data_IF_265738021736
#
_entry.id   IF_265738021736
#
_cell.length_a   1.000
_cell.length_b   1.000
_cell.length_c   1.000
_cell.angle_alpha   90.00
_cell.angle_beta   90.00
_cell.angle_gamma   90.00
#
_symmetry.space_group_name_H-M   'P 1'
#
loop_
_entity.id
_entity.type
_entity.pdbx_description
1 polymer ?
#
# COMPACT_ATOMS: atom_id res chain seq x y z
N UNK A 1 41.74 -25.61 5.36
CA UNK A 1 41.40 -24.17 5.75
C UNK A 1 40.11 -24.23 5.44
N UNK A 2 38.96 -24.51 5.69
CA UNK A 2 37.23 -24.11 5.29
C UNK A 2 37.02 -23.01 4.76
N UNK A 3 37.33 -22.32 3.47
CA UNK A 3 36.90 -20.77 3.47
C UNK A 3 35.76 -20.95 3.53
N UNK A 4 34.94 -20.71 4.18
CA UNK A 4 33.14 -20.03 4.67
C UNK A 4 33.39 -18.77 3.66
N UNK A 5 32.42 -18.91 2.55
CA UNK A 5 31.59 -18.05 1.56
C UNK A 5 30.73 -17.43 2.32
N UNK A 6 31.38 -15.91 3.29
CA UNK A 6 30.56 -15.00 3.58
C UNK A 6 29.24 -14.50 2.96
N UNK A 7 28.05 -15.03 2.13
CA UNK A 7 27.44 -14.19 1.57
C UNK A 7 27.41 -13.08 2.04
N UNK A 8 27.20 -12.08 0.72
CA UNK A 8 26.94 -10.40 1.39
C UNK A 8 25.30 -10.31 1.32
N UNK A 9 25.44 -10.02 2.67
CA UNK A 9 24.22 -9.90 3.40
C UNK A 9 23.53 -8.72 3.02
N UNK A 10 23.54 -8.39 1.93
CA UNK A 10 22.54 -7.58 1.03
C UNK A 10 21.21 -6.90 2.33
N UNK A 11 20.23 -6.21 2.32
CA UNK A 11 19.44 -5.30 2.69
C UNK A 11 18.74 -6.65 2.68
N UNK A 12 17.85 -7.06 4.38
CA UNK A 12 17.21 -8.44 3.79
C UNK A 12 16.26 -7.86 3.15
N UNK A 13 15.88 -9.58 2.27
CA UNK A 13 14.77 -9.01 1.67
C UNK A 13 13.42 -9.40 2.96
N UNK A 14 12.87 -7.77 2.52
CA UNK A 14 11.69 -7.28 3.48
C UNK A 14 10.41 -8.66 2.90
N UNK A 15 9.83 -9.44 3.68
CA UNK A 15 9.31 -10.34 3.14
C UNK A 15 7.73 -10.11 2.59
N UNK A 16 7.08 -8.64 2.23
CA UNK A 16 6.46 -8.22 1.65
C UNK A 16 6.34 -6.88 1.24
N UNK A 17 7.64 -7.18 -0.04
CA UNK A 17 7.73 -5.63 -0.95
C UNK A 17 6.33 -5.41 -1.56
N UNK A 18 6.29 -3.46 -1.36
CA UNK A 18 4.77 -3.36 -1.92
C UNK A 18 5.35 -3.04 -3.28
N UNK A 19 6.17 -3.99 -4.22
CA UNK A 19 6.57 -4.16 -5.97
C UNK A 19 5.56 -4.17 -6.57
N UNK A 20 3.99 -4.03 -6.22
CA UNK A 20 3.28 -4.00 -7.16
C UNK A 20 2.68 -2.41 -6.91
N UNK A 21 2.74 -1.65 -8.26
CA UNK A 21 2.96 -0.71 -8.68
C UNK A 21 1.17 -0.83 -9.66
N UNK A 22 0.13 0.04 -9.12
CA UNK A 22 -1.62 0.23 -9.87
C UNK A 22 -1.53 1.41 -10.16
N UNK A 23 -1.62 1.77 -11.69
CA UNK A 23 -2.34 2.97 -12.39
C UNK A 23 -3.05 2.98 -12.21
N UNK A 24 -4.10 4.04 -11.40
CA UNK A 24 -4.99 4.40 -11.31
C UNK A 24 -5.70 5.61 -11.89
N UNK A 25 -6.41 5.56 -13.23
CA UNK A 25 -7.19 6.60 -13.90
C UNK A 25 -8.04 6.98 -13.02
N UNK A 26 -7.75 8.60 -12.48
CA UNK A 26 -8.93 9.04 -11.72
C UNK A 26 -8.64 10.22 -12.76
N UNK A 27 -10.62 10.79 -12.33
CA UNK A 27 -10.66 12.33 -12.77
C UNK A 27 -10.24 13.22 -12.27
N UNK A 28 -10.53 14.28 -12.48
CA UNK A 28 -9.59 15.54 -11.60
C UNK A 28 -10.50 15.95 -10.29
N UNK A 29 -12.20 15.68 -10.17
CA UNK A 29 -13.15 15.51 -9.62
C UNK A 29 -12.85 14.66 -8.37
N UNK A 30 -12.46 13.57 -8.73
CA UNK A 30 -11.79 12.42 -8.03
C UNK A 30 -10.83 12.68 -6.96
N UNK A 31 -9.62 12.88 -8.03
CA UNK A 31 -8.49 13.71 -7.34
C UNK A 31 -8.50 14.52 -6.49
N UNK A 32 -9.37 15.69 -6.94
CA UNK A 32 -9.22 16.52 -5.84
C UNK A 32 -10.15 16.17 -4.58
N UNK A 33 -11.12 15.40 -4.74
CA UNK A 33 -11.97 14.68 -3.40
C UNK A 33 -10.77 13.52 -2.56
N UNK A 34 -10.18 12.75 -3.06
CA UNK A 34 -9.35 12.41 -2.69
C UNK A 34 -7.96 13.30 -1.76
N UNK A 35 -7.89 13.92 -2.31
CA UNK A 35 -6.74 15.23 -1.94
C UNK A 35 -7.28 15.99 -0.67
N UNK A 36 -8.44 16.30 -0.38
CA UNK A 36 -9.61 17.09 0.37
C UNK A 36 -9.31 16.55 1.11
N UNK A 37 -9.69 14.81 1.25
CA UNK A 37 -9.97 14.24 2.29
C UNK A 37 -8.35 13.26 2.96
N UNK A 38 -7.47 13.52 2.07
CA UNK A 38 -6.24 13.32 2.50
C UNK A 38 -5.35 14.39 3.42
N UNK A 39 -5.93 15.56 2.96
CA UNK A 39 -5.34 16.63 3.87
C UNK A 39 -6.28 16.86 5.17
N UNK A 40 -7.21 16.45 5.39
CA UNK A 40 -8.41 16.95 6.53
C UNK A 40 -8.21 15.73 7.27
N UNK A 41 -7.31 14.66 7.01
CA UNK A 41 -7.00 13.88 7.97
C UNK A 41 -5.65 13.12 7.73
N UNK A 42 -4.82 14.14 7.57
CA UNK A 42 -2.91 13.80 7.75
C UNK A 42 -2.65 12.54 7.01
N UNK A 43 -3.29 12.51 5.78
CA UNK A 43 -2.58 10.96 5.14
C UNK A 43 -2.68 11.07 4.13
N UNK A 44 -1.70 10.95 3.13
CA UNK A 44 -1.04 10.54 1.20
C UNK A 44 -2.27 10.27 1.14
N UNK A 45 -2.49 10.04 0.03
CA UNK A 45 -3.17 10.16 -1.20
C UNK A 45 -3.42 8.51 -0.94
N UNK A 46 -2.24 7.96 -1.54
CA UNK A 46 -1.38 6.39 -1.40
C UNK A 46 -2.30 6.01 -0.48
N UNK A 47 -1.96 6.35 1.47
CA UNK A 47 -2.39 5.64 2.71
C UNK A 47 -4.14 6.34 2.22
N UNK A 48 -4.60 6.88 1.90
CA UNK A 48 -6.43 6.84 2.15
C UNK A 48 -6.85 5.87 0.65
N UNK A 49 -6.08 5.78 -0.48
CA UNK A 49 -6.62 4.53 -1.16
C UNK A 49 -6.27 3.16 -0.97
N UNK A 50 -5.67 2.55 0.21
CA UNK A 50 -4.78 1.28 1.06
C UNK A 50 -5.73 1.34 1.95
N UNK A 51 -6.52 2.76 2.78
CA UNK A 51 -7.62 2.18 3.78
C UNK A 51 -8.87 1.71 3.08
N UNK A 52 -8.87 2.81 1.41
CA UNK A 52 -9.65 2.22 0.72
C UNK A 52 -10.13 0.49 0.74
N UNK A 53 -8.86 0.13 0.26
CA UNK A 53 -8.96 -1.44 -0.30
C UNK A 53 -9.26 -2.32 1.00
N UNK A 54 -8.78 -1.88 2.52
CA UNK A 54 -8.77 -2.68 3.40
C UNK A 54 -9.99 -2.33 4.05
N UNK A 55 -10.97 -0.93 3.82
CA UNK A 55 -12.43 -1.07 4.10
C UNK A 55 -13.30 -2.35 3.33
N UNK A 56 -13.07 -1.53 1.78
CA UNK A 56 -13.63 -2.70 0.93
C UNK A 56 -13.32 -4.15 1.28
N UNK A 57 -12.63 -4.68 1.46
CA UNK A 57 -12.81 -6.15 1.84
C UNK A 57 -13.18 -6.39 3.23
N UNK A 58 -12.99 -5.58 4.43
CA UNK A 58 -13.71 -5.70 5.68
C UNK A 58 -15.28 -5.82 5.95
N UNK A 59 -15.40 -4.68 4.47
CA UNK A 59 -17.33 -4.71 4.34
C UNK A 59 -17.46 -5.92 3.92
N UNK A 60 -16.87 -6.48 2.94
CA UNK A 60 -17.29 -7.51 2.33
C UNK A 60 -17.12 -9.18 3.53
N UNK A 61 -16.34 -9.10 4.41
CA UNK A 61 -16.03 -10.26 5.34
C UNK A 61 -17.24 -10.02 6.26
N UNK A 62 -17.78 -8.83 6.17
CA UNK A 62 -18.84 -8.62 7.38
C UNK A 62 -20.28 -9.20 6.37
N UNK A 63 -20.62 -8.82 5.06
CA UNK A 63 -21.54 -9.50 4.16
C UNK A 63 -21.69 -10.94 4.53
N UNK A 64 -20.41 -12.02 4.95
CA UNK A 64 -20.55 -13.32 4.78
C UNK A 64 -21.14 -14.16 5.76
N UNK A 65 -21.11 -12.79 7.31
CA UNK A 65 -21.38 -13.51 8.49
C UNK A 65 -22.77 -13.70 9.03
#
# INVERSE_FOLDING_TARGET
MEVYDVAKMGRPKSANPKNTLIGLKLTEEEATKLREYASKHDMTVTEVLQKGIDLQYAMEDSQRS
#
